data_IF_000227987783
#
_entry.id   IF_000227987783
#
_cell.length_a   1.000
_cell.length_b   1.000
_cell.length_c   1.000
_cell.angle_alpha   90.00
_cell.angle_beta   90.00
_cell.angle_gamma   90.00
#
_symmetry.space_group_name_H-M   'P 1'
#
loop_
_entity.id
_entity.type
_entity.pdbx_description
1 polymer ?
#
# COMPACT_ATOMS: atom_id res chain seq x y z
N UNK A 1 -17.01 5.14 7.97
CA UNK A 1 -15.63 5.58 7.21
C UNK A 1 -14.35 5.66 8.48
N UNK A 2 -13.22 5.15 8.44
CA UNK A 2 -12.38 5.27 8.90
C UNK A 2 -11.20 5.22 8.36
N UNK A 3 -9.78 6.03 8.74
CA UNK A 3 -8.68 6.14 8.14
C UNK A 3 -7.73 4.95 8.31
N UNK A 4 -6.94 3.96 6.95
CA UNK A 4 -6.52 3.27 7.64
C UNK A 4 -5.13 3.24 7.00
N UNK A 5 -4.05 3.10 7.55
CA UNK A 5 -2.59 2.91 6.90
C UNK A 5 -1.83 1.86 6.90
N UNK A 6 -1.36 1.22 5.74
CA UNK A 6 -0.90 -0.30 5.52
C UNK A 6 -0.07 -0.10 4.58
N UNK A 7 0.86 -1.27 4.62
CA UNK A 7 1.91 -1.50 3.41
C UNK A 7 1.74 -2.45 2.74
N UNK A 8 1.81 -2.43 1.28
CA UNK A 8 1.46 -4.01 0.73
C UNK A 8 2.81 -4.53 0.18
N UNK A 9 3.11 -5.15 0.22
CA UNK A 9 4.93 -5.53 -0.71
C UNK A 9 4.44 -6.48 -1.36
N UNK A 10 5.09 -6.31 -2.71
CA UNK A 10 4.15 -6.96 -4.54
C UNK A 10 5.34 -7.85 -4.62
N UNK A 11 5.41 -8.75 -5.40
CA UNK A 11 6.52 -9.26 -6.30
C UNK A 11 5.94 -8.19 -7.79
N UNK A 12 6.59 -7.23 -7.92
CA UNK A 12 6.39 -6.58 -9.42
C UNK A 12 7.70 -5.39 -9.57
N UNK A 13 8.65 -6.42 -10.56
CA UNK A 13 9.52 -5.05 -10.70
C UNK A 13 9.14 -4.12 -11.06
N UNK A 14 8.61 -3.73 -11.78
CA UNK A 14 8.51 -2.69 -12.30
C UNK A 14 7.21 -1.51 -11.59
N UNK A 15 6.99 -1.40 -10.30
CA UNK A 15 5.57 -0.73 -9.79
C UNK A 15 6.19 0.58 -9.34
N UNK A 16 7.24 0.97 -9.72
CA UNK A 16 8.16 2.57 -10.27
C UNK A 16 8.58 3.63 -11.47
N UNK A 17 8.04 2.28 -12.27
CA UNK A 17 7.69 2.96 -14.26
C UNK A 17 6.57 3.63 -13.37
N UNK A 18 6.84 5.24 -14.37
CA UNK A 18 6.14 6.46 -14.48
C UNK A 18 4.47 5.36 -15.19
N UNK A 19 4.57 4.21 -16.19
CA UNK A 19 2.92 3.97 -16.49
C UNK A 19 2.39 3.54 -15.32
N UNK A 20 2.94 2.56 -14.75
CA UNK A 20 2.47 1.84 -13.69
C UNK A 20 1.63 2.52 -13.06
N UNK A 21 2.71 3.61 -12.19
CA UNK A 21 2.13 4.89 -11.27
C UNK A 21 1.11 5.69 -12.03
N UNK A 22 0.88 6.17 -13.18
CA UNK A 22 -0.09 6.76 -13.57
C UNK A 22 -1.44 5.50 -13.82
N UNK A 23 -1.25 4.33 -13.97
CA UNK A 23 -2.65 3.55 -14.07
C UNK A 23 -3.11 3.71 -12.77
N UNK A 24 -2.06 3.33 -11.68
CA UNK A 24 -2.39 3.28 -10.43
C UNK A 24 -4.22 4.53 -9.95
N UNK A 25 -2.72 5.60 -10.55
CA UNK A 25 -4.03 6.93 -9.91
C UNK A 25 -4.89 6.98 -10.58
N UNK A 26 -5.31 6.55 -12.08
CA UNK A 26 -6.48 6.09 -12.51
C UNK A 26 -7.48 5.55 -11.74
N UNK A 27 -6.91 4.77 -11.17
CA UNK A 27 -7.91 3.76 -10.31
C UNK A 27 -8.84 4.80 -9.34
N UNK A 28 -8.78 5.64 -8.67
CA UNK A 28 -9.45 6.03 -7.99
C UNK A 28 -9.45 6.23 -6.78
N UNK A 29 -8.46 4.89 -6.48
CA UNK A 29 -8.16 4.31 -4.68
C UNK A 29 -7.46 5.59 -3.92
N UNK A 30 -7.65 6.02 -2.86
CA UNK A 30 -7.15 7.61 -2.80
C UNK A 30 -6.03 6.82 -1.60
N UNK A 31 -4.91 7.76 -2.01
CA UNK A 31 -3.38 7.62 -1.86
C UNK A 31 -3.00 6.47 -1.55
N UNK A 32 -2.52 5.94 -2.75
CA UNK A 32 -1.63 4.53 -3.01
C UNK A 32 -0.52 5.13 -3.52
N UNK A 33 0.69 4.95 -2.85
CA UNK A 33 1.87 5.30 -3.05
C UNK A 33 3.12 4.49 -3.09
N UNK A 34 3.13 3.90 -4.75
CA UNK A 34 4.43 2.92 -5.17
C UNK A 34 5.93 3.28 -4.61
N UNK A 35 6.39 2.51 -4.19
CA UNK A 35 8.20 2.68 -3.64
C UNK A 35 8.96 1.56 -3.72
N UNK A 36 9.60 1.66 -3.37
CA UNK A 36 10.88 0.54 -2.78
C UNK A 36 11.55 0.83 -1.69
N UNK A 37 11.25 -0.42 -0.67
CA UNK A 37 11.56 -0.13 0.94
C UNK A 37 12.80 -1.50 1.35
N UNK A 38 13.52 -1.10 1.63
CA UNK A 38 14.89 -2.00 1.91
C UNK A 38 14.76 -2.95 0.42
N UNK A 39 15.29 -3.01 -0.28
CA UNK A 39 15.32 -3.44 -1.78
C UNK A 39 13.66 -4.37 -2.17
N UNK A 40 12.55 -4.29 -1.58
CA UNK A 40 11.50 -4.74 -2.21
C UNK A 40 10.65 -4.08 -2.26
N UNK A 41 9.74 -3.92 -3.46
CA UNK A 41 8.79 -3.31 -3.95
C UNK A 41 7.80 -3.22 -3.52
N UNK A 42 7.16 -2.53 -2.99
CA UNK A 42 5.53 -1.77 -1.76
C UNK A 42 4.89 -0.66 -2.26
N UNK A 43 3.77 -0.98 -1.64
CA UNK A 43 2.83 0.26 -2.09
C UNK A 43 2.26 0.62 -0.93
N UNK A 44 2.52 1.87 -0.53
CA UNK A 44 1.67 2.66 0.86
C UNK A 44 0.61 2.79 0.78
N UNK A 45 -0.30 2.44 1.38
CA UNK A 45 -1.82 2.47 1.40
C UNK A 45 -2.76 3.54 2.39
N UNK A 46 -3.35 4.54 1.96
CA UNK A 46 -3.88 5.64 3.01
C UNK A 46 -5.11 5.54 2.38
N UNK A 47 -6.27 4.82 3.00
CA UNK A 47 -7.63 4.63 2.70
C UNK A 47 -8.36 5.08 3.85
N UNK A 48 -9.78 5.56 3.57
CA UNK A 48 -11.00 5.50 4.48
C UNK A 48 -12.07 4.29 3.42
N UNK A 49 -12.32 3.55 4.99
CA UNK A 49 -13.07 2.87 4.40
C UNK A 49 -13.78 2.12 5.58
N UNK A 50 -15.26 1.49 5.77
CA UNK A 50 -15.99 0.84 7.08
C UNK A 50 -15.34 0.00 7.59
N UNK A 51 -14.33 -0.70 7.17
CA UNK A 51 -13.26 -1.63 7.72
C UNK A 51 -11.69 -2.07 7.02
N UNK A 52 -10.59 -2.79 7.48
CA UNK A 52 -9.83 -2.97 7.48
C UNK A 52 -9.76 -3.76 5.98
N UNK A 53 -10.37 -4.48 6.55
CA UNK A 53 -10.63 -5.66 5.39
C UNK A 53 -11.00 -5.07 3.82
N UNK A 54 -11.85 -4.06 3.72
CA UNK A 54 -12.83 -2.92 3.05
C UNK A 54 -11.48 -2.55 2.12
N UNK A 55 -10.65 -1.59 3.17
CA UNK A 55 -9.63 -0.91 3.22
C UNK A 55 -8.60 -1.60 1.88
N UNK A 56 -7.92 -2.93 2.44
CA UNK A 56 -7.21 -4.00 1.85
C UNK A 56 -7.74 -4.38 0.13
N UNK A 57 -8.95 -5.03 0.45
CA UNK A 57 -9.63 -5.03 -0.75
C UNK A 57 -9.48 -4.23 -1.76
N UNK A 58 -9.99 -2.48 -1.68
CA UNK A 58 -9.63 -1.92 -2.49
C UNK A 58 -8.30 -1.55 -2.71
N UNK A 59 -7.49 -1.57 -2.10
CA UNK A 59 -6.06 -1.26 -2.76
C UNK A 59 -5.28 -2.31 -3.96
N UNK A 60 -6.05 -3.72 -3.09
CA UNK A 60 -5.60 -4.47 -4.06
C UNK A 60 -6.18 -5.46 -5.14
N UNK A 61 -7.64 -4.65 -5.26
CA UNK A 61 -8.28 -4.33 -6.53
C UNK A 61 -7.90 -3.31 -7.66
N UNK A 62 -7.29 -1.96 -6.99
CA UNK A 62 -6.70 -1.49 -7.94
C UNK A 62 -5.36 -1.27 -8.17
N UNK A 63 -4.20 -2.14 -7.54
CA UNK A 63 -3.29 -2.80 -7.66
C UNK A 63 -3.45 -3.69 -9.03
N UNK A 64 -4.42 -4.71 -8.64
CA UNK A 64 -4.95 -5.38 -10.02
C UNK A 64 -5.14 -5.02 -11.55
N UNK A 65 -5.56 -3.88 -11.39
CA UNK A 65 -6.52 -3.26 -12.11
C UNK A 65 -4.70 -2.09 -12.72
N UNK A 66 -4.02 -1.82 -12.12
CA UNK A 66 -2.96 -1.00 -12.76
C UNK A 66 -2.16 -1.86 -13.14
N UNK A 67 -1.67 -3.51 -12.57
CA UNK A 67 -0.84 -4.98 -13.05
C UNK A 67 -1.52 -6.02 -12.88
N UNK A 68 -2.21 -6.96 -14.30
CA UNK A 68 -3.16 -7.99 -13.60
C UNK A 68 -2.27 -9.03 -12.81
N UNK A 69 -0.64 -8.50 -13.38
CA UNK A 69 0.38 -10.04 -12.91
C UNK A 69 0.71 -9.51 -11.53
N UNK A 70 0.68 -8.17 -10.80
CA UNK A 70 1.27 -8.18 -9.32
C UNK A 70 0.82 -8.80 -8.32
N UNK A 71 1.77 -9.55 -8.14
CA UNK A 71 1.47 -10.43 -6.90
C UNK A 71 1.66 -9.77 -5.05
N UNK A 72 0.66 -9.79 -4.52
CA UNK A 72 0.86 -9.08 -2.97
C UNK A 72 1.70 -10.39 -2.34
N UNK A 73 2.93 -10.01 -1.70
CA UNK A 73 3.49 -11.28 -1.31
C UNK A 73 3.08 -10.86 0.55
N UNK A 74 2.89 -10.26 1.06
CA UNK A 74 2.89 -9.88 2.49
C UNK A 74 2.21 -8.40 2.60
N UNK A 75 1.59 -7.97 3.93
CA UNK A 75 1.06 -6.81 4.23
C UNK A 75 1.25 -6.25 5.49
N UNK A 76 2.14 -5.20 6.00
CA UNK A 76 2.26 -4.80 7.12
C UNK A 76 1.10 -3.37 7.21
N UNK A 77 0.37 -3.62 8.74
CA UNK A 77 -0.36 -2.57 8.79
C UNK A 77 0.55 -2.08 9.76
N UNK A 78 0.48 -0.67 10.20
CA UNK A 78 1.17 -0.14 10.77
C UNK A 78 0.03 -0.20 12.31
N UNK A 79 1.00 -0.39 13.51
CA UNK A 79 0.32 -0.36 14.64
C UNK A 79 1.23 0.38 15.98
N UNK A 80 0.43 1.17 16.58
CA UNK A 80 0.62 2.14 17.51
C UNK A 80 2.02 2.32 17.71
N UNK A 81 2.50 3.70 17.79
CA UNK A 81 3.48 4.22 17.90
C UNK A 81 4.50 3.83 19.06
N UNK A 82 5.61 3.56 18.41
CA UNK A 82 6.88 2.94 19.34
C UNK A 82 7.63 4.52 20.09
N UNK A 83 6.54 5.33 20.55
CA UNK A 83 7.33 6.04 21.25
C UNK A 83 7.82 5.89 22.77
N UNK A 84 7.19 4.64 23.53
CA UNK A 84 7.27 4.27 24.60
C UNK A 84 9.06 4.09 24.36
N UNK A 85 9.28 3.40 23.36
CA UNK A 85 10.70 3.04 23.42
C UNK A 85 11.95 4.30 23.25
N UNK A 86 11.51 5.11 22.23
CA UNK A 86 12.19 6.40 22.24
C UNK A 86 12.93 7.52 23.25
N UNK A 87 11.76 7.32 24.46
CA UNK A 87 11.72 8.54 25.89
C UNK A 87 12.33 7.24 26.75
N UNK A 88 12.86 6.33 26.72
CA UNK A 88 13.89 5.60 27.67
C UNK A 88 15.26 5.17 27.22
N UNK A 89 15.63 6.35 26.40
CA UNK A 89 17.06 6.27 25.67
C UNK A 89 17.93 7.47 26.36
#
# INVERSE_FOLDING_TARGET
MKEYHFTLFVDSSDIVNEDFIQRLLETGVQDMTPGISNGRADISCHVEADSLEEAIRACVAALKEADPLARVLSLSVEGEELTTIVEAG
#
